data_IF_941602004786
#
_entry.id   IF_941602004786
#
_cell.length_a   1.000
_cell.length_b   1.000
_cell.length_c   1.000
_cell.angle_alpha   90.00
_cell.angle_beta   90.00
_cell.angle_gamma   90.00
#
_symmetry.space_group_name_H-M   'P 1'
#
loop_
_entity.id
_entity.type
_entity.pdbx_description
1 polymer ?
#
# COMPACT_ATOMS: atom_id res chain seq x y z
N UNK A 1 -15.71 24.49 -36.47
CA UNK A 1 -15.73 23.44 -36.18
C UNK A 1 -14.76 22.50 -36.27
N UNK A 2 -14.76 21.55 -35.42
CA UNK A 2 -13.54 20.51 -35.93
C UNK A 2 -14.58 19.31 -35.46
N UNK A 3 -14.25 18.30 -36.76
CA UNK A 3 -14.66 17.08 -36.71
C UNK A 3 -14.56 16.24 -36.01
N UNK A 4 -15.33 15.19 -35.51
CA UNK A 4 -14.70 14.35 -34.44
C UNK A 4 -15.14 13.10 -35.09
N UNK A 5 -13.71 12.34 -35.19
CA UNK A 5 -13.74 11.06 -36.02
C UNK A 5 -14.22 9.99 -34.88
N UNK A 6 -15.48 9.01 -35.57
CA UNK A 6 -15.75 8.11 -34.85
C UNK A 6 -15.51 6.93 -35.23
N UNK A 7 -13.34 6.44 -35.06
CA UNK A 7 -13.31 5.25 -35.98
C UNK A 7 -12.01 5.10 -34.69
N UNK A 8 -11.97 4.03 -34.36
CA UNK A 8 -10.47 3.79 -33.89
C UNK A 8 -9.36 2.74 -34.67
N UNK A 9 -7.87 3.97 -35.05
CA UNK A 9 -7.45 3.90 -36.24
C UNK A 9 -6.43 2.45 -36.46
N UNK A 10 -6.69 1.73 -35.64
CA UNK A 10 -5.98 0.36 -35.42
C UNK A 10 -6.82 -0.76 -35.15
N UNK A 11 -7.73 -0.62 -35.35
CA UNK A 11 -9.51 -2.38 -35.68
C UNK A 11 -10.30 -1.70 -36.36
N UNK A 12 -10.88 -0.90 -37.05
CA UNK A 12 -11.63 -0.35 -38.13
C UNK A 12 -13.05 -0.31 -37.26
N UNK A 13 -13.55 -0.47 -35.83
CA UNK A 13 -14.95 -0.13 -35.63
C UNK A 13 -15.28 0.95 -35.03
N UNK A 14 -16.61 1.20 -36.14
CA UNK A 14 -17.58 2.16 -35.13
C UNK A 14 -17.49 2.06 -33.91
N UNK A 15 -17.69 3.07 -32.76
CA UNK A 15 -18.28 2.80 -31.83
C UNK A 15 -19.38 3.53 -31.93
N UNK A 16 -20.48 2.41 -31.59
CA UNK A 16 -22.12 2.57 -31.12
C UNK A 16 -22.31 2.55 -29.69
N UNK A 17 -22.10 3.65 -29.47
CA UNK A 17 -23.01 3.70 -27.95
C UNK A 17 -24.25 2.98 -27.47
N UNK A 18 -24.20 1.84 -27.19
CA UNK A 18 -25.37 0.85 -27.12
C UNK A 18 -25.39 1.55 -25.03
N UNK A 19 -26.60 1.69 -25.13
CA UNK A 19 -27.40 2.49 -23.36
C UNK A 19 -27.75 0.83 -23.18
N UNK A 20 -27.77 0.13 -22.29
CA UNK A 20 -28.15 -1.46 -21.95
C UNK A 20 -30.22 -0.94 -21.52
N UNK A 21 -30.63 -1.04 -22.45
CA UNK A 21 -31.88 -1.30 -22.21
C UNK A 21 -32.86 -2.32 -20.82
N UNK A 22 -33.56 -1.67 -19.63
CA UNK A 22 -34.07 -2.82 -19.14
C UNK A 22 -34.77 -3.71 -19.23
N UNK A 23 -34.81 -5.00 -20.18
CA UNK A 23 -35.55 -5.75 -20.73
C UNK A 23 -35.73 -6.91 -19.24
N UNK A 24 -36.82 -6.87 -18.97
CA UNK A 24 -36.90 -8.28 -17.82
C UNK A 24 -38.07 -9.23 -18.16
N UNK A 25 -36.64 -10.39 -18.98
CA UNK A 25 -36.70 -11.67 -19.12
C UNK A 25 -37.12 -12.69 -17.80
N UNK A 26 -37.76 -13.56 -17.74
CA UNK A 26 -38.38 -14.42 -16.67
C UNK A 26 -36.93 -15.40 -16.06
N UNK A 27 -37.42 -15.94 -15.33
CA UNK A 27 -36.38 -16.50 -14.13
C UNK A 27 -36.52 -18.42 -15.00
N UNK A 28 -35.01 -19.27 -15.00
CA UNK A 28 -35.59 -20.52 -15.35
C UNK A 28 -35.08 -21.18 -13.62
N UNK A 29 -36.10 -22.19 -13.42
CA UNK A 29 -36.03 -23.24 -12.56
C UNK A 29 -34.22 -23.12 -11.66
N UNK A 30 -34.65 -23.32 -10.54
CA UNK A 30 -32.97 -23.48 -9.61
C UNK A 30 -32.95 -24.76 -9.65
N UNK A 31 -31.53 -25.31 -9.63
CA UNK A 31 -31.29 -26.79 -9.01
C UNK A 31 -30.82 -26.60 -7.56
N UNK A 32 -31.74 -27.93 -7.17
CA UNK A 32 -31.70 -28.33 -5.92
C UNK A 32 -30.23 -27.77 -4.77
N UNK A 33 -30.37 -27.27 -3.55
CA UNK A 33 -29.13 -26.94 -2.91
C UNK A 33 -29.25 -28.10 -1.71
N UNK A 34 -28.15 -28.75 -2.13
CA UNK A 34 -28.49 -29.98 -0.45
C UNK A 34 -28.86 -29.35 0.53
N UNK A 35 -28.87 -29.96 1.74
CA UNK A 35 -29.21 -29.54 3.10
C UNK A 35 -27.58 -29.23 4.01
N UNK A 36 -27.35 -28.10 4.84
CA UNK A 36 -26.84 -27.59 5.27
C UNK A 36 -25.94 -28.35 5.98
N UNK A 37 -24.82 -29.25 5.79
CA UNK A 37 -24.05 -29.67 7.29
C UNK A 37 -23.98 -29.05 8.58
N UNK A 38 -24.30 -29.68 9.73
CA UNK A 38 -24.19 -28.98 10.46
C UNK A 38 -23.03 -28.53 11.17
N UNK A 39 -22.74 -26.83 11.23
CA UNK A 39 -21.79 -25.94 11.65
C UNK A 39 -21.41 -26.65 12.94
N UNK A 40 -20.49 -26.99 13.53
CA UNK A 40 -20.03 -27.35 15.31
C UNK A 40 -19.91 -26.08 15.97
N UNK A 41 -20.67 -26.00 17.02
CA UNK A 41 -20.63 -24.67 17.58
C UNK A 41 -18.94 -24.22 17.74
N UNK A 42 -19.39 -22.50 17.62
CA UNK A 42 -17.78 -21.76 17.88
C UNK A 42 -17.46 -22.37 19.28
N UNK A 43 -16.14 -22.73 18.99
CA UNK A 43 -15.41 -23.35 20.45
C UNK A 43 -14.73 -22.13 21.17
N UNK A 44 -15.33 -21.83 22.36
CA UNK A 44 -15.68 -20.54 22.93
C UNK A 44 -13.99 -20.24 23.24
N UNK A 45 -13.74 -18.78 23.16
CA UNK A 45 -12.43 -18.70 23.18
C UNK A 45 -11.66 -18.43 24.16
N UNK A 46 -10.90 -19.08 24.57
CA UNK A 46 -10.07 -19.34 25.66
C UNK A 46 -9.66 -17.66 26.33
N UNK A 47 -10.67 -17.88 27.58
CA UNK A 47 -10.69 -16.08 28.53
C UNK A 47 -8.92 -15.97 28.98
N UNK A 48 -9.21 -14.47 28.19
CA UNK A 48 -7.83 -14.24 28.97
C UNK A 48 -7.40 -14.27 30.09
N UNK A 49 -6.29 -14.59 30.60
CA UNK A 49 -6.15 -14.85 32.19
C UNK A 49 -6.25 -13.48 32.68
N UNK A 50 -6.66 -13.18 33.89
CA UNK A 50 -6.73 -11.59 34.35
C UNK A 50 -5.37 -11.28 34.56
N UNK A 51 -4.72 -9.96 33.77
CA UNK A 51 -4.03 -9.51 34.06
C UNK A 51 -4.01 -8.78 35.49
N UNK A 52 -2.94 -9.21 36.16
CA UNK A 52 -2.85 -9.10 37.61
C UNK A 52 -2.93 -7.39 37.06
N UNK A 53 -3.78 -6.16 38.33
CA UNK A 53 -3.48 -5.24 37.78
C UNK A 53 -2.46 -4.62 38.82
N UNK A 54 -1.80 -3.28 37.94
CA UNK A 54 -0.84 -2.95 37.99
C UNK A 54 -0.72 -2.22 39.76
N UNK A 55 0.13 -3.19 40.74
CA UNK A 55 -0.12 -2.56 41.64
C UNK A 55 0.62 -1.17 42.10
N UNK A 56 -0.16 -0.51 42.84
CA UNK A 56 -0.04 1.21 42.92
C UNK A 56 1.86 1.36 43.48
N UNK A 57 2.43 1.94 42.15
CA UNK A 57 3.55 2.07 43.37
C UNK A 57 3.60 3.06 44.18
N UNK A 58 4.20 2.51 45.85
CA UNK A 58 4.03 3.05 46.71
C UNK A 58 4.35 4.75 45.85
N UNK A 59 3.68 5.88 46.33
CA UNK A 59 3.75 7.06 46.41
C UNK A 59 4.89 7.78 47.39
N UNK A 60 6.26 7.44 47.18
CA UNK A 60 6.61 8.35 48.38
C UNK A 60 6.38 9.40 48.73
N UNK A 61 6.37 9.63 49.73
CA UNK A 61 5.21 10.60 50.74
C UNK A 61 6.17 11.70 50.39
N UNK A 62 5.47 12.68 49.67
CA UNK A 62 5.90 14.03 49.60
C UNK A 62 6.59 14.84 50.47
N UNK A 63 7.85 15.07 50.12
CA UNK A 63 8.80 15.38 51.08
C UNK A 63 8.24 16.87 51.35
N UNK A 64 8.05 17.70 52.14
CA UNK A 64 7.27 18.61 53.37
C UNK A 64 8.40 19.65 52.49
N UNK A 65 7.77 20.78 52.06
CA UNK A 65 8.01 22.35 51.38
C UNK A 65 8.70 22.50 53.30
N UNK A 66 9.79 23.33 52.53
CA UNK A 66 10.04 24.43 53.76
C UNK A 66 9.20 25.16 53.87
N UNK A 67 8.39 24.93 54.75
CA UNK A 67 7.78 26.26 54.95
C UNK A 67 8.14 27.59 55.86
N UNK A 68 8.51 29.09 55.61
CA UNK A 68 9.09 29.82 56.52
C UNK A 68 8.68 29.89 57.70
N UNK A 69 9.57 30.33 58.81
CA UNK A 69 9.33 30.46 60.13
C UNK A 69 8.28 31.27 60.64
N UNK A 70 7.18 30.90 61.21
CA UNK A 70 6.08 31.79 61.56
C UNK A 70 6.88 32.79 62.69
N UNK A 71 6.79 34.19 62.39
CA UNK A 71 7.04 34.92 63.44
C UNK A 71 6.34 35.03 64.84
N UNK A 72 7.26 35.05 66.21
CA UNK A 72 6.23 34.75 67.41
C UNK A 72 5.13 36.02 67.36
N UNK A 73 3.63 35.95 67.64
CA UNK A 73 3.26 36.79 68.02
C UNK A 73 3.08 37.73 68.94
N UNK A 74 3.20 39.12 69.05
CA UNK A 74 3.16 40.05 70.07
C UNK A 74 2.17 40.00 70.91
N UNK A 75 2.21 40.28 72.56
CA UNK A 75 1.32 40.15 73.56
C UNK A 75 0.24 41.01 73.24
N UNK A 76 -1.10 41.22 73.81
CA UNK A 76 -2.17 42.28 73.77
C UNK A 76 -1.73 42.93 74.64
N UNK A 77 -2.04 44.63 73.86
CA UNK A 77 -2.22 45.19 75.24
C UNK A 77 -3.09 45.65 76.34
N UNK A 78 -2.78 45.67 77.58
CA UNK A 78 -4.38 46.14 78.46
C UNK A 78 -4.35 47.61 78.56
N UNK A 79 -5.24 48.19 78.97
CA UNK A 79 -6.07 49.59 78.25
C UNK A 79 -5.70 50.36 79.95
N UNK A 80 -5.94 51.68 79.19
CA UNK A 80 -6.56 52.72 80.11
C UNK A 80 -5.19 53.85 80.60
N UNK A 81 -5.10 55.06 80.09
CA UNK A 81 -5.45 56.48 80.37
C UNK A 81 -5.79 57.59 79.74
N UNK A 82 -7.17 58.59 79.45
CA UNK A 82 -6.75 59.66 78.56
C UNK A 82 -7.37 61.01 79.16
N UNK A 83 -7.24 61.84 79.35
CA UNK A 83 -7.23 62.81 77.82
C UNK A 83 -5.68 63.78 77.88
N UNK A 84 -5.53 64.97 77.58
CA UNK A 84 -6.05 65.93 76.44
C UNK A 84 -5.59 66.91 75.44
N UNK A 85 -5.47 66.59 74.64
CA UNK A 85 -5.61 68.04 73.82
C UNK A 85 -4.50 69.31 73.23
N UNK A 86 -4.21 69.18 71.70
CA UNK A 86 -3.72 70.54 71.13
C UNK A 86 -2.35 70.44 70.52
N UNK A 87 -2.00 71.23 69.60
CA UNK A 87 -2.74 71.20 68.28
C UNK A 87 -2.20 70.78 67.09
N UNK A 88 -2.68 70.57 65.46
CA UNK A 88 -2.09 70.90 64.45
C UNK A 88 -0.32 70.54 64.09
N UNK A 89 0.03 69.80 63.44
CA UNK A 89 0.74 69.38 63.00
C UNK A 89 0.94 69.18 61.27
N UNK A 90 0.27 69.94 60.32
CA UNK A 90 0.33 70.16 59.28
C UNK A 90 0.24 68.89 58.14
N UNK A 91 -0.89 68.45 57.14
CA UNK A 91 -0.53 68.02 56.14
C UNK A 91 -0.11 66.95 55.17
N UNK A 92 0.67 66.01 55.50
CA UNK A 92 1.77 65.09 54.73
C UNK A 92 0.83 64.66 53.20
N UNK A 93 0.72 65.60 52.47
CA UNK A 93 1.25 65.36 51.15
C UNK A 93 2.31 66.12 50.88
N UNK A 94 3.40 65.59 49.50
CA UNK A 94 3.50 65.06 48.77
C UNK A 94 4.39 63.59 48.71
N UNK A 95 4.83 63.55 47.42
CA UNK A 95 4.86 63.98 46.16
C UNK A 95 4.21 63.47 44.78
N UNK A 96 3.71 64.29 43.79
CA UNK A 96 3.49 63.98 42.51
C UNK A 96 4.30 62.83 42.42
N UNK A 97 3.92 61.63 41.61
CA UNK A 97 4.78 60.47 40.90
C UNK A 97 5.24 61.50 39.74
N UNK A 98 6.56 61.25 39.92
CA UNK A 98 7.09 61.99 38.13
C UNK A 98 6.36 61.80 37.37
N UNK A 99 6.40 62.11 35.83
CA UNK A 99 5.76 62.01 35.17
C UNK A 99 6.49 60.97 34.08
N UNK A 100 6.06 59.67 34.10
CA UNK A 100 6.94 58.55 33.32
C UNK A 100 7.55 59.17 32.21
N UNK A 101 8.93 59.58 31.72
CA UNK A 101 9.10 59.90 30.90
C UNK A 101 8.87 59.77 29.69
N UNK A 102 8.49 60.20 28.78
CA UNK A 102 8.14 59.66 27.49
C UNK A 102 8.77 58.79 26.43
N UNK A 103 10.18 59.10 27.18
CA UNK A 103 11.51 57.71 26.81
C UNK A 103 11.12 56.20 27.32
N UNK A 104 10.68 56.45 28.61
CA UNK A 104 10.15 55.11 29.79
C UNK A 104 9.06 54.47 28.61
N UNK A 105 8.14 55.09 28.42
CA UNK A 105 7.13 55.04 27.13
C UNK A 105 7.60 54.43 26.06
N UNK A 106 8.12 55.03 25.15
CA UNK A 106 8.72 54.56 24.20
C UNK A 106 9.67 53.01 24.82
N UNK A 107 10.78 52.89 25.49
CA UNK A 107 10.85 51.73 25.95
C UNK A 107 10.25 50.71 26.33
N UNK A 108 9.28 50.95 26.96
CA UNK A 108 7.90 49.94 27.26
C UNK A 108 7.26 49.65 25.92
N UNK A 109 7.38 50.48 25.12
CA UNK A 109 6.00 50.09 23.51
C UNK A 109 7.03 49.70 22.54
N UNK A 110 8.62 50.03 22.76
CA UNK A 110 9.70 48.90 21.98
C UNK A 110 9.75 47.79 22.41
N UNK A 111 9.91 47.40 23.70
CA UNK A 111 9.71 46.12 24.21
C UNK A 111 8.56 45.18 24.36
N UNK A 112 6.84 46.12 24.26
CA UNK A 112 6.11 45.48 23.57
C UNK A 112 5.45 44.95 22.38
N UNK A 113 6.16 46.02 21.51
CA UNK A 113 6.54 45.59 20.28
C UNK A 113 7.10 44.56 20.07
N UNK A 114 8.47 44.19 20.43
CA UNK A 114 9.64 43.39 20.88
C UNK A 114 9.13 41.57 20.81
N UNK A 115 8.20 41.73 22.14
CA UNK A 115 7.76 40.78 22.52
C UNK A 115 6.56 40.09 21.32
N UNK A 116 5.66 41.30 21.27
CA UNK A 116 4.77 40.90 20.28
C UNK A 116 5.34 40.57 19.20
N UNK A 117 6.61 40.97 18.31
CA UNK A 117 7.09 40.35 16.97
C UNK A 117 7.77 39.09 17.25
N UNK A 118 7.91 38.59 18.84
CA UNK A 118 7.96 36.91 19.36
C UNK A 118 7.54 36.47 19.38
N UNK A 119 5.69 37.08 19.74
CA UNK A 119 4.44 36.12 20.25
C UNK A 119 3.26 36.45 19.30
N UNK A 120 3.09 37.15 18.27
CA UNK A 120 2.61 37.93 17.34
C UNK A 120 2.72 36.99 16.26
N UNK A 121 1.31 36.34 15.75
CA UNK A 121 1.54 35.75 14.06
C UNK A 121 1.57 36.71 12.99
N UNK A 122 2.76 36.91 12.81
CA UNK A 122 3.12 37.22 11.34
C UNK A 122 3.76 36.18 11.16
N UNK A 123 2.80 35.95 9.92
CA UNK A 123 1.94 36.14 9.28
C UNK A 123 1.23 35.24 8.01
N UNK A 124 -0.13 35.78 8.23
CA UNK A 124 -0.75 34.77 7.18
C UNK A 124 -0.70 35.92 5.61
N UNK A 125 -1.21 34.56 4.60
CA UNK A 125 -1.41 33.51 4.38
C UNK A 125 -0.07 32.82 3.65
N UNK A 126 1.02 33.43 2.83
CA UNK A 126 1.77 33.10 1.77
C UNK A 126 2.27 31.65 2.56
N UNK A 127 3.26 31.54 3.47
CA UNK A 127 4.00 30.15 3.83
C UNK A 127 2.81 29.46 4.52
N UNK A 128 1.92 29.77 5.06
CA UNK A 128 0.90 29.18 5.79
C UNK A 128 0.10 28.04 4.51
N UNK A 129 -0.05 28.88 3.34
CA UNK A 129 -0.44 28.05 2.37
C UNK A 129 0.24 26.92 1.69
N UNK A 130 1.54 27.60 1.75
CA UNK A 130 2.40 26.83 1.01
C UNK A 130 2.97 25.31 1.73
N UNK A 131 2.44 25.92 2.99
CA UNK A 131 2.93 25.02 4.07
C UNK A 131 1.90 23.46 4.26
N UNK A 132 0.60 24.19 3.89
CA UNK A 132 -0.24 23.21 3.59
C UNK A 132 -0.22 22.67 2.44
N UNK A 133 -0.07 23.27 1.23
CA UNK A 133 -0.03 22.80 -0.49
C UNK A 133 1.43 21.57 -0.20
N UNK A 134 2.61 21.61 0.86
CA UNK A 134 3.43 20.91 0.91
C UNK A 134 2.90 19.98 1.53
N UNK A 135 2.32 19.98 2.67
CA UNK A 135 1.77 18.53 3.44
C UNK A 135 0.27 18.31 2.25
N UNK A 136 -0.09 18.61 1.95
CA UNK A 136 -1.12 17.91 0.83
C UNK A 136 -0.09 17.35 -0.42
N UNK A 137 0.84 17.73 -0.81
CA UNK A 137 1.90 17.36 -2.05
C UNK A 137 2.43 15.87 -1.26
N UNK A 138 3.03 16.01 -0.04
CA UNK A 138 2.94 14.81 1.36
C UNK A 138 1.85 13.87 1.26
N UNK A 139 0.90 14.13 1.54
CA UNK A 139 -0.46 13.15 0.99
C UNK A 139 -0.94 12.97 0.15
N UNK A 140 -0.23 13.11 -1.05
CA UNK A 140 -0.55 13.22 -2.01
C UNK A 140 0.67 11.82 -2.57
N UNK A 141 1.93 12.07 -2.43
CA UNK A 141 3.11 11.09 -2.48
C UNK A 141 3.03 9.84 -1.38
N UNK A 142 1.72 9.63 -0.88
CA UNK A 142 1.39 8.88 0.49
C UNK A 142 2.10 8.94 1.32
N UNK A 143 2.66 9.71 1.57
CA UNK A 143 3.56 10.02 3.17
C UNK A 143 2.52 10.74 3.57
N UNK A 144 1.92 10.20 4.33
CA UNK A 144 0.38 10.55 5.19
C UNK A 144 1.02 10.45 6.78
N UNK A 145 2.29 10.23 7.46
CA UNK A 145 2.38 10.37 8.42
C UNK A 145 3.40 11.73 8.53
N UNK A 146 3.78 11.89 7.93
CA UNK A 146 4.79 13.45 7.32
C UNK A 146 3.28 14.38 7.33
N UNK A 147 2.12 14.21 6.28
CA UNK A 147 1.31 14.85 6.87
C UNK A 147 0.32 15.24 7.62
N UNK A 148 0.29 14.29 8.62
CA UNK A 148 -0.34 14.38 9.78
C UNK A 148 0.70 14.96 10.94
N UNK A 149 1.82 14.99 10.98
CA UNK A 149 2.91 15.62 11.75
C UNK A 149 2.88 17.14 11.27
N UNK A 150 3.04 17.47 10.35
CA UNK A 150 2.76 18.48 9.81
C UNK A 150 1.52 19.40 10.05
N UNK A 151 0.06 18.51 10.01
CA UNK A 151 -0.87 19.11 10.80
C UNK A 151 -1.14 18.69 12.14
N UNK A 152 0.09 18.62 12.86
CA UNK A 152 -0.49 18.37 14.12
C UNK A 152 1.11 20.28 14.49
N UNK A 153 1.80 20.20 13.66
CA UNK A 153 2.45 21.55 13.88
C UNK A 153 1.57 22.93 13.63
N UNK A 154 0.69 22.74 12.28
CA UNK A 154 -0.18 23.81 12.01
C UNK A 154 -1.08 23.86 13.01
N UNK A 155 -1.26 22.93 13.86
CA UNK A 155 -2.33 23.53 14.87
C UNK A 155 -1.82 24.04 16.15
N UNK A 156 -0.69 23.71 16.14
CA UNK A 156 0.02 24.30 17.24
C UNK A 156 0.26 25.63 17.35
N UNK A 157 0.95 25.85 15.94
CA UNK A 157 1.20 27.55 15.39
C UNK A 157 -0.43 28.41 15.02
N UNK A 158 -1.62 27.60 15.65
CA UNK A 158 -2.97 28.39 15.42
C UNK A 158 -2.93 28.35 13.94
N UNK A 159 -2.85 27.72 13.07
CA UNK A 159 -2.96 28.02 11.31
C UNK A 159 -4.69 27.84 11.39
N UNK A 160 -5.20 28.67 10.20
CA UNK A 160 -6.62 29.19 9.73
C UNK A 160 -7.41 27.56 9.90
N UNK A 161 -8.52 27.36 10.43
CA UNK A 161 -9.08 26.36 10.50
C UNK A 161 -9.41 25.69 9.37
N UNK A 162 -9.73 26.82 8.45
CA UNK A 162 -10.36 26.07 6.89
C UNK A 162 -9.13 25.12 6.02
N UNK A 163 -7.90 26.01 6.44
CA UNK A 163 -6.77 24.92 5.90
C UNK A 163 -6.62 23.02 6.59
N UNK A 164 -6.72 23.85 8.15
CA UNK A 164 -6.36 22.40 8.54
C UNK A 164 -7.45 20.92 8.37
N UNK A 165 -8.91 21.65 8.15
CA UNK A 165 -10.15 20.67 7.50
C UNK A 165 -9.84 20.38 6.18
N UNK A 166 -8.77 21.24 5.14
CA UNK A 166 -8.74 20.85 4.43
C UNK A 166 -7.48 19.77 4.09
N UNK A 167 -6.98 20.01 4.55
CA UNK A 167 -5.69 19.04 4.75
C UNK A 167 -6.24 17.69 5.14
N UNK A 168 -6.71 17.92 6.37
CA UNK A 168 -7.44 16.43 7.06
C UNK A 168 -8.73 15.79 5.70
N UNK A 169 -8.97 16.52 5.38
CA UNK A 169 -9.94 15.83 3.97
C UNK A 169 -9.20 15.51 2.63
N UNK A 170 -7.90 15.91 2.69
CA UNK A 170 -7.10 15.56 1.45
C UNK A 170 -6.31 14.41 2.33
N UNK A 171 -6.05 14.41 3.53
CA UNK A 171 -5.47 13.14 4.13
C UNK A 171 -6.10 11.88 3.81
N UNK A 172 -7.57 12.10 4.44
CA UNK A 172 -8.72 10.94 4.82
C UNK A 172 -9.02 10.80 3.50
N UNK A 173 -8.83 11.50 2.26
CA UNK A 173 -9.35 10.79 0.75
C UNK A 173 -7.73 9.93 0.07
N UNK A 174 -6.67 10.36 0.45
CA UNK A 174 -6.08 9.72 0.08
C UNK A 174 -5.42 8.59 0.86
N UNK A 175 -5.95 8.20 2.34
CA UNK A 175 -5.59 7.36 2.94
C UNK A 175 -5.67 6.15 2.38
N UNK A 176 -6.59 5.60 2.22
CA UNK A 176 -7.38 4.30 1.45
C UNK A 176 -6.81 3.60 0.11
N UNK A 177 -6.20 4.74 -0.59
CA UNK A 177 -5.15 4.54 -1.87
C UNK A 177 -3.89 4.21 -1.38
N UNK A 178 -3.15 4.99 -0.71
CA UNK A 178 -1.97 4.96 0.03
C UNK A 178 -1.80 3.81 0.43
N UNK A 179 -2.88 3.32 2.02
CA UNK A 179 -2.46 1.99 2.56
C UNK A 179 -2.55 0.82 1.32
N UNK A 180 -3.75 1.04 0.45
CA UNK A 180 -3.31 0.15 -0.75
C UNK A 180 -2.54 -0.34 -1.55
N UNK A 181 -1.45 0.86 -1.75
CA UNK A 181 0.13 0.60 -2.54
C UNK A 181 0.79 0.24 -0.98
N UNK A 182 0.84 1.03 -0.17
CA UNK A 182 2.16 0.23 0.75
C UNK A 182 1.68 -0.99 1.29
N UNK A 183 0.39 -1.86 1.48
CA UNK A 183 -0.13 -3.34 1.47
C UNK A 183 0.60 -4.03 0.33
N UNK A 184 0.94 -3.54 -0.88
CA UNK A 184 0.87 -3.57 -2.32
C UNK A 184 2.60 -4.15 -1.90
N UNK A 185 3.59 -3.14 -1.85
CA UNK A 185 4.55 -2.95 -1.72
C UNK A 185 5.03 -3.84 -0.99
N UNK A 186 4.79 -4.03 -0.06
CA UNK A 186 5.04 -5.36 1.32
C UNK A 186 4.56 -6.96 1.11
N UNK A 187 2.99 -6.71 -0.30
CA UNK A 187 3.10 -7.76 -0.38
C UNK A 187 4.04 -8.38 -1.63
N UNK A 188 4.72 -7.83 -2.50
CA UNK A 188 5.38 -7.83 -3.49
C UNK A 188 6.69 -8.64 -3.38
N UNK A 189 7.45 -8.19 -2.45
CA UNK A 189 8.23 -9.14 -1.78
C UNK A 189 8.46 -10.62 -1.53
N UNK A 190 6.98 -10.63 -0.75
CA UNK A 190 6.83 -12.28 -0.46
C UNK A 190 5.79 -13.35 -1.48
N UNK A 191 5.47 -12.28 -2.51
CA UNK A 191 5.42 -12.72 -3.96
C UNK A 191 6.54 -13.45 -4.66
N UNK A 192 7.18 -12.63 -4.48
CA UNK A 192 8.76 -12.13 -6.09
C UNK A 192 9.40 -13.64 -5.29
N UNK A 193 9.60 -13.93 -3.79
CA UNK A 193 10.01 -15.07 -3.53
C UNK A 193 9.35 -16.54 -3.00
N UNK A 194 7.78 -16.39 -3.35
CA UNK A 194 7.29 -17.47 -3.63
C UNK A 194 7.06 -17.76 -5.03
N UNK A 195 7.38 -16.81 -6.01
CA UNK A 195 7.81 -17.24 -7.77
C UNK A 195 8.93 -17.72 -7.98
N UNK A 196 10.25 -17.28 -6.98
CA UNK A 196 11.92 -17.45 -7.23
C UNK A 196 11.53 -18.81 -6.82
N UNK A 197 10.61 -19.50 -5.98
CA UNK A 197 11.26 -20.74 -5.14
C UNK A 197 10.31 -21.81 -6.09
N UNK A 198 8.98 -21.14 -6.89
CA UNK A 198 8.25 -22.13 -7.58
C UNK A 198 9.33 -22.45 -8.75
N UNK A 199 9.84 -21.35 -9.69
CA UNK A 199 10.75 -21.16 -10.61
C UNK A 199 12.34 -22.14 -10.27
N UNK A 200 12.62 -22.18 -9.00
CA UNK A 200 13.52 -22.97 -8.41
C UNK A 200 13.29 -24.77 -8.88
N UNK A 201 12.30 -25.01 -7.85
CA UNK A 201 12.10 -26.57 -8.34
C UNK A 201 11.43 -27.32 -9.86
N UNK A 202 10.83 -25.93 -10.51
CA UNK A 202 10.95 -26.15 -11.92
C UNK A 202 9.37 -26.02 -12.51
N UNK A 203 8.76 -25.35 -11.26
CA UNK A 203 6.80 -25.31 -11.21
C UNK A 203 6.66 -24.35 -11.56
N UNK A 204 6.59 -23.60 -13.37
CA UNK A 204 6.99 -22.77 -14.03
C UNK A 204 5.13 -22.19 -13.66
N UNK A 205 4.30 -23.20 -14.27
CA UNK A 205 2.55 -23.33 -14.18
C UNK A 205 1.94 -22.76 -12.53
N UNK A 206 3.16 -23.19 -11.69
CA UNK A 206 2.66 -22.47 -10.06
C UNK A 206 2.80 -21.21 -10.09
N UNK A 207 4.01 -20.68 -10.49
CA UNK A 207 4.33 -19.80 -10.72
C UNK A 207 3.85 -18.65 -11.18
N UNK A 208 3.25 -18.55 -12.72
CA UNK A 208 2.33 -18.02 -13.38
C UNK A 208 1.28 -17.68 -12.97
N UNK A 209 0.84 -18.68 -11.80
CA UNK A 209 -0.78 -18.93 -10.97
C UNK A 209 -0.69 -17.72 -10.00
N UNK A 210 0.47 -18.40 -9.01
CA UNK A 210 0.63 -17.25 -7.97
C UNK A 210 0.78 -15.54 -8.43
N UNK A 211 1.27 -15.25 -9.66
CA UNK A 211 1.66 -14.13 -10.07
C UNK A 211 0.68 -13.14 -11.01
N UNK A 212 -0.40 -14.46 -11.05
CA UNK A 212 -1.70 -14.13 -12.04
C UNK A 212 -2.83 -13.64 -10.84
N UNK A 213 -2.55 -14.47 -9.35
CA UNK A 213 -3.37 -14.31 -8.42
C UNK A 213 -3.05 -12.89 -7.63
N UNK A 214 -1.83 -12.23 -7.63
CA UNK A 214 -1.34 -11.44 -7.35
C UNK A 214 -1.64 -10.25 -8.62
N UNK A 215 -2.02 -10.06 -9.67
CA UNK A 215 -2.32 -9.15 -10.54
C UNK A 215 -3.97 -9.10 -10.34
N UNK A 216 -4.38 -9.92 -10.32
CA UNK A 216 -5.99 -9.97 -10.43
C UNK A 216 -6.15 -8.74 -8.88
N UNK A 217 -5.50 -8.91 -7.80
CA UNK A 217 -5.94 -8.39 -6.55
C UNK A 217 -5.18 -6.84 -6.54
N UNK A 218 -4.12 -6.88 -6.94
CA UNK A 218 -3.25 -5.55 -7.02
C UNK A 218 -3.12 -4.65 -8.47
N UNK A 219 -3.40 -5.43 -9.24
CA UNK A 219 -2.85 -4.36 -11.27
C UNK A 219 -1.61 -5.04 -11.70
N UNK A 220 -1.85 -4.84 -12.47
CA UNK A 220 -0.66 -4.82 -13.20
C UNK A 220 0.65 -3.43 -13.03
N UNK A 221 1.68 -3.88 -13.24
CA UNK A 221 2.91 -2.79 -12.44
C UNK A 221 3.87 -3.36 -13.72
N UNK A 222 5.50 -2.17 -14.42
CA UNK A 222 6.43 -2.77 -15.06
C UNK A 222 6.91 -4.05 -14.11
N UNK A 223 7.22 -4.11 -12.64
CA UNK A 223 7.96 -5.25 -12.27
C UNK A 223 7.23 -6.69 -12.15
N UNK A 224 5.66 -6.37 -12.31
CA UNK A 224 4.91 -7.57 -12.56
C UNK A 224 4.83 -7.83 -13.69
N UNK A 225 5.25 -7.00 -14.74
CA UNK A 225 5.17 -7.60 -16.32
C UNK A 225 6.93 -8.19 -16.28
N UNK A 226 8.10 -7.53 -15.75
CA UNK A 226 9.06 -8.03 -16.13
C UNK A 226 9.37 -9.45 -15.26
N UNK A 227 8.62 -9.66 -14.20
CA UNK A 227 8.36 -11.10 -13.65
C UNK A 227 7.73 -12.78 -14.41
N UNK A 228 6.69 -11.64 -15.02
CA UNK A 228 5.55 -12.74 -15.87
C UNK A 228 6.66 -12.82 -17.03
N UNK A 229 7.38 -11.67 -17.57
CA UNK A 229 8.01 -12.44 -18.58
C UNK A 229 9.15 -13.16 -18.26
N UNK A 230 9.92 -13.70 -17.52
CA UNK A 230 10.84 -14.41 -16.89
C UNK A 230 10.08 -16.07 -16.66
N UNK A 231 8.83 -15.50 -16.14
CA UNK A 231 7.94 -16.65 -15.71
C UNK A 231 7.68 -17.78 -16.96
N UNK A 232 7.38 -16.75 -18.24
CA UNK A 232 6.65 -17.29 -19.66
C UNK A 232 8.34 -17.85 -20.31
N UNK A 233 9.40 -17.16 -19.99
CA UNK A 233 10.79 -17.90 -20.87
C UNK A 233 10.89 -19.30 -19.99
N UNK A 234 10.52 -19.31 -18.20
CA UNK A 234 10.59 -20.39 -17.60
C UNK A 234 9.76 -21.86 -17.84
N UNK A 235 8.31 -21.62 -18.63
CA UNK A 235 7.22 -22.26 -18.99
C UNK A 235 7.62 -22.55 -20.22
N UNK A 236 8.22 -21.46 -21.45
CA UNK A 236 9.09 -21.94 -22.59
C UNK A 236 9.74 -23.16 -22.74
N UNK A 237 10.93 -23.17 -21.57
CA UNK A 237 12.21 -23.84 -21.07
C UNK A 237 11.76 -25.26 -20.55
N UNK A 238 10.36 -24.76 -19.79
CA UNK A 238 10.02 -26.47 -19.47
C UNK A 238 9.51 -27.80 -20.53
N UNK A 239 8.55 -26.59 -21.60
CA UNK A 239 7.93 -27.50 -22.52
C UNK A 239 8.92 -27.94 -23.87
N UNK A 240 10.26 -27.17 -23.94
CA UNK A 240 11.78 -27.69 -24.63
C UNK A 240 11.99 -28.77 -23.97
N UNK A 241 12.37 -28.58 -22.57
CA UNK A 241 12.90 -30.16 -21.63
C UNK A 241 11.72 -31.02 -21.71
N UNK A 242 10.39 -30.97 -22.06
CA UNK A 242 9.43 -31.75 -22.51
C UNK A 242 9.51 -32.60 -24.05
N UNK A 243 9.96 -31.45 -24.90
CA UNK A 243 9.96 -31.96 -25.95
C UNK A 243 11.86 -32.98 -26.42
N UNK A 244 12.78 -32.48 -25.18
CA UNK A 244 14.01 -33.39 -25.58
C UNK A 244 13.65 -34.65 -24.76
N UNK A 245 12.84 -34.51 -23.54
CA UNK A 245 12.57 -35.84 -22.97
C UNK A 245 11.65 -36.74 -24.35
N UNK A 246 10.77 -36.46 -24.82
CA UNK A 246 9.94 -37.02 -26.14
C UNK A 246 10.57 -37.82 -27.34
N UNK A 247 12.21 -36.88 -27.79
CA UNK A 247 13.27 -36.93 -28.61
C UNK A 247 13.74 -38.40 -28.18
N UNK A 248 14.23 -38.20 -26.89
CA UNK A 248 15.11 -39.24 -26.34
C UNK A 248 14.33 -40.42 -26.14
N UNK A 249 12.62 -40.60 -26.42
CA UNK A 249 11.97 -41.97 -26.77
C UNK A 249 11.42 -42.11 -28.04
N UNK A 250 12.00 -41.10 -29.19
CA UNK A 250 11.64 -41.51 -30.28
C UNK A 250 10.29 -40.97 -30.21
N UNK A 251 9.38 -40.44 -29.78
CA UNK A 251 7.79 -39.99 -29.42
C UNK A 251 7.31 -38.95 -30.18
N UNK A 252 7.33 -39.03 -31.66
CA UNK A 252 7.15 -37.91 -32.74
C UNK A 252 5.68 -36.96 -32.63
N UNK A 253 4.59 -37.40 -32.08
CA UNK A 253 3.90 -36.88 -31.40
C UNK A 253 3.63 -35.96 -30.24
N UNK A 254 4.61 -36.60 -29.65
CA UNK A 254 4.85 -35.94 -28.22
C UNK A 254 5.77 -34.36 -28.42
N UNK A 255 7.00 -34.68 -29.49
CA UNK A 255 7.73 -33.98 -30.14
C UNK A 255 6.74 -32.72 -30.31
N UNK A 256 6.38 -33.13 -31.72
CA UNK A 256 5.68 -32.19 -32.25
C UNK A 256 4.67 -31.34 -31.46
N UNK A 257 4.08 -31.91 -30.79
CA UNK A 257 2.57 -31.08 -29.47
C UNK A 257 3.70 -30.24 -28.24
N UNK A 258 4.70 -30.62 -28.11
CA UNK A 258 5.68 -29.95 -26.94
C UNK A 258 6.33 -28.92 -27.78
N UNK A 259 6.96 -29.08 -29.17
CA UNK A 259 7.51 -28.41 -29.47
C UNK A 259 6.36 -26.85 -30.01
N UNK A 260 5.16 -27.28 -30.46
CA UNK A 260 4.24 -26.02 -30.81
C UNK A 260 3.67 -25.75 -29.52
N UNK A 261 3.74 -26.38 -28.26
CA UNK A 261 3.18 -25.51 -27.18
C UNK A 261 4.53 -24.24 -26.82
N UNK A 262 5.49 -24.73 -27.00
CA UNK A 262 7.02 -23.85 -26.93
C UNK A 262 6.90 -22.65 -27.45
N UNK A 263 6.71 -22.57 -28.58
CA UNK A 263 6.45 -22.01 -30.02
C UNK A 263 5.60 -20.46 -29.70
N UNK A 264 4.08 -20.96 -28.94
CA UNK A 264 3.19 -20.02 -28.76
C UNK A 264 4.01 -18.80 -27.71
N UNK A 265 4.64 -19.27 -27.32
CA UNK A 265 5.74 -18.38 -26.59
C UNK A 265 6.35 -17.04 -26.71
N UNK A 266 6.85 -17.70 -28.31
CA UNK A 266 7.50 -16.72 -28.82
C UNK A 266 8.66 -15.90 -28.20
N UNK A 267 9.51 -16.70 -27.90
CA UNK A 267 10.74 -16.15 -26.86
C UNK A 267 12.47 -16.36 -28.19
N UNK A 268 12.74 -15.42 -28.53
CA UNK A 268 13.93 -15.72 -29.30
C UNK A 268 15.08 -15.83 -28.35
N UNK A 269 15.27 -16.03 -27.30
CA UNK A 269 16.23 -16.39 -26.04
C UNK A 269 16.18 -17.91 -26.44
N UNK A 270 15.26 -18.67 -26.69
CA UNK A 270 15.36 -19.99 -27.14
C UNK A 270 15.17 -20.42 -28.55
N UNK A 271 15.29 -19.28 -29.73
CA UNK A 271 15.41 -19.74 -30.91
C UNK A 271 15.82 -21.12 -30.99
N UNK A 272 17.62 -20.69 -30.87
CA UNK A 272 18.66 -21.63 -31.29
C UNK A 272 17.98 -22.73 -31.01
N UNK A 273 17.72 -23.40 -29.40
CA UNK A 273 17.29 -24.90 -29.18
C UNK A 273 16.11 -25.15 -29.91
N UNK A 274 15.02 -24.27 -29.94
CA UNK A 274 13.69 -24.70 -30.60
C UNK A 274 14.40 -25.09 -32.00
N UNK A 275 15.35 -24.53 -32.74
CA UNK A 275 15.65 -24.58 -34.37
C UNK A 275 16.33 -26.65 -33.65
N UNK A 276 17.20 -26.80 -32.94
CA UNK A 276 17.93 -27.88 -32.84
C UNK A 276 17.04 -29.15 -32.98
N UNK A 277 15.62 -28.63 -32.26
CA UNK A 277 14.74 -29.30 -32.09
C UNK A 277 14.12 -30.03 -33.05
N UNK A 278 13.54 -29.08 -33.49
CA UNK A 278 13.11 -29.00 -35.18
C UNK A 278 14.14 -29.70 -36.34
N UNK A 279 15.27 -30.12 -36.13
CA UNK A 279 16.38 -30.18 -37.38
C UNK A 279 16.09 -31.99 -36.47
N UNK A 280 16.38 -32.31 -35.22
CA UNK A 280 16.10 -33.43 -34.84
C UNK A 280 14.76 -34.27 -35.04
N UNK A 281 13.76 -33.57 -35.31
CA UNK A 281 12.36 -34.11 -35.90
C UNK A 281 12.73 -34.47 -37.08
N UNK A 282 13.28 -33.48 -37.92
CA UNK A 282 13.63 -34.35 -39.16
C UNK A 282 13.79 -35.21 -39.76
N UNK A 283 15.00 -35.39 -38.37
CA UNK A 283 16.39 -36.48 -38.99
C UNK A 283 15.36 -37.86 -38.23
N UNK A 284 14.41 -37.99 -37.37
CA UNK A 284 13.35 -38.74 -36.89
C UNK A 284 12.62 -39.33 -37.73
N UNK A 285 12.28 -38.26 -38.47
CA UNK A 285 10.82 -38.45 -39.45
C UNK A 285 12.08 -39.10 -40.80
N UNK A 286 12.86 -38.93 -41.46
CA UNK A 286 13.81 -39.35 -42.22
C UNK A 286 14.09 -40.63 -41.82
N UNK A 287 14.93 -41.36 -41.10
CA UNK A 287 14.92 -42.77 -40.21
C UNK A 287 13.51 -43.30 -40.37
N UNK A 288 12.28 -42.67 -39.84
CA UNK A 288 11.17 -43.22 -39.64
C UNK A 288 10.81 -43.84 -40.77
N UNK A 289 11.30 -42.81 -41.96
CA UNK A 289 10.55 -43.30 -42.86
C UNK A 289 11.42 -44.33 -44.13
N UNK A 290 12.67 -44.44 -43.46
CA UNK A 290 13.60 -45.46 -43.89
C UNK A 290 13.40 -46.94 -43.36
N UNK A 291 13.35 -46.77 -41.58
CA UNK A 291 13.12 -48.21 -41.42
C UNK A 291 11.59 -48.85 -42.01
N UNK A 292 10.43 -47.93 -42.39
CA UNK A 292 9.38 -48.39 -42.50
C UNK A 292 9.11 -48.88 -44.42
N UNK A 293 10.67 -49.14 -44.91
CA UNK A 293 11.10 -49.83 -45.98
C UNK A 293 10.59 -51.50 -45.50
N UNK A 294 9.34 -51.46 -45.86
CA UNK A 294 9.10 -53.25 -45.21
C UNK A 294 10.35 -54.33 -46.14
N UNK A 295 11.32 -54.65 -45.36
CA UNK A 295 11.89 -55.85 -46.27
C UNK A 295 10.55 -56.74 -46.70
N UNK A 296 10.65 -57.27 -48.15
CA UNK A 296 9.18 -58.07 -48.56
C UNK A 296 9.83 -59.40 -48.32
N UNK A 297 8.68 -59.55 -46.82
CA UNK A 297 8.87 -60.76 -46.58
C UNK A 297 7.98 -61.71 -47.61
N UNK A 298 8.81 -62.31 -48.05
CA UNK A 298 8.32 -63.30 -49.75
C UNK A 298 6.95 -63.92 -49.26
N UNK A 299 5.43 -63.25 -49.69
CA UNK A 299 4.85 -64.28 -49.56
C UNK A 299 4.84 -66.00 -50.09
N UNK A 300 4.58 -66.52 -49.87
CA UNK A 300 4.54 -68.17 -50.56
C UNK A 300 3.35 -68.08 -51.32
N UNK A 301 3.41 -68.23 -52.42
CA UNK A 301 2.68 -68.32 -53.54
C UNK A 301 2.12 -69.76 -53.08
N UNK A 302 0.84 -69.88 -53.22
CA UNK A 302 -0.67 -70.96 -52.56
C UNK A 302 -0.25 -71.72 -54.10
N UNK A 303 -0.13 -73.25 -54.07
CA UNK A 303 -0.21 -74.40 -54.91
C UNK A 303 -1.69 -73.86 -55.96
N UNK A 304 -1.48 -74.17 -57.07
CA UNK A 304 -2.53 -74.77 -57.75
C UNK A 304 -3.33 -75.65 -57.09
N UNK A 305 -4.73 -75.99 -57.06
CA UNK A 305 -5.54 -76.90 -56.56
C UNK A 305 -5.68 -78.18 -57.86
N UNK A 306 -6.01 -79.44 -57.35
CA UNK A 306 -6.43 -80.42 -58.65
C UNK A 306 -7.46 -80.29 -58.95
N UNK A 307 -7.62 -80.46 -59.89
CA UNK A 307 -9.03 -80.38 -61.00
C UNK A 307 -9.99 -81.46 -60.20
N UNK A 308 -11.07 -81.80 -60.02
CA UNK A 308 -12.12 -82.62 -60.37
C UNK A 308 -13.17 -82.22 -60.65
#
# INVERSE_FOLDING_TARGET
MLLRVAYCPFCGARQVAQVPVLEQAAAPPLPRVPPPVPVAAPVPAATPAPIPAPVPAAIAAPKPAFVPKPAPPAPPAAPAKAPPAKPVARASVPPPRPPVRLRTWIAAAVVLIGIWFFNKPADPPASVAQQVEAATALALQCDLDGARSALAVLKSAKAPAAHIKRLQASITKSAAACDRQQQRAQAWPALQDSVKQALGVGKADLAATRLAVYVKRWGDDPDTLELDAKVKVAQASTRLDAADACLAKGDRICLETSLIAAERYKRPELAARTQALRTALSQLLERSLLDAVPVAVAVPVPAPAPAQ
#
